data_IF_806322742276
#
_entry.id   IF_806322742276
#
_cell.length_a   1.000
_cell.length_b   1.000
_cell.length_c   1.000
_cell.angle_alpha   90.00
_cell.angle_beta   90.00
_cell.angle_gamma   90.00
#
_symmetry.space_group_name_H-M   'P 1'
#
loop_
_entity.id
_entity.type
_entity.pdbx_description
1 polymer ?
#
# COMPACT_ATOMS: atom_id res chain seq x y z
N UNK A 1 52.91 -18.37 1.92
CA UNK A 1 52.38 -16.87 1.11
C UNK A 1 51.01 -17.50 0.24
N UNK A 2 49.80 -17.05 0.36
CA UNK A 2 48.94 -17.49 -0.49
C UNK A 2 48.10 -17.16 0.34
N UNK A 3 47.39 -15.84 -0.14
CA UNK A 3 46.07 -15.09 0.47
C UNK A 3 44.81 -15.76 -0.47
N UNK A 4 43.91 -16.33 0.74
CA UNK A 4 42.42 -17.50 -0.04
C UNK A 4 41.76 -15.78 0.50
N UNK A 5 41.24 -15.31 -0.65
CA UNK A 5 40.03 -14.47 -0.66
C UNK A 5 39.22 -15.03 0.03
N UNK A 6 38.31 -14.17 0.58
CA UNK A 6 36.56 -14.62 1.62
C UNK A 6 36.15 -13.38 -0.05
N UNK A 7 35.01 -14.54 -0.50
CA UNK A 7 34.46 -13.74 -1.35
C UNK A 7 32.96 -13.42 -0.70
N UNK A 8 33.04 -12.00 0.06
CA UNK A 8 31.61 -11.78 0.59
C UNK A 8 30.67 -11.94 -0.23
N UNK A 9 29.79 -12.84 0.31
CA UNK A 9 28.20 -12.83 -0.23
C UNK A 9 27.60 -12.16 0.70
N UNK A 10 27.61 -10.59 0.73
CA UNK A 10 26.69 -9.67 1.12
C UNK A 10 25.39 -9.50 -0.45
N UNK A 11 24.47 -10.55 -0.48
CA UNK A 11 23.25 -10.14 -0.99
C UNK A 11 22.33 -10.04 -0.21
N UNK A 12 22.29 -9.43 1.24
CA UNK A 12 20.70 -9.18 1.98
C UNK A 12 19.87 -8.32 1.69
N UNK A 13 19.26 -8.62 0.71
CA UNK A 13 18.19 -7.33 0.02
C UNK A 13 17.35 -7.15 0.63
N UNK A 14 17.93 -5.60 1.40
CA UNK A 14 17.10 -4.79 1.82
C UNK A 14 15.71 -4.50 1.35
N UNK A 15 14.36 -5.83 1.69
CA UNK A 15 13.45 -5.72 1.62
C UNK A 15 12.74 -4.94 2.58
N UNK A 16 11.52 -4.61 2.36
CA UNK A 16 10.30 -4.06 3.36
C UNK A 16 10.42 -2.71 4.17
N UNK A 17 11.07 -1.62 3.29
CA UNK A 17 11.19 -0.19 3.95
C UNK A 17 10.26 0.91 3.94
N UNK A 18 8.90 -0.14 3.31
CA UNK A 18 7.41 0.28 3.30
C UNK A 18 6.81 0.15 4.84
N UNK A 19 7.32 -0.42 5.92
CA UNK A 19 6.91 -0.65 7.53
C UNK A 19 7.07 0.26 7.89
N UNK A 20 8.76 0.99 7.58
CA UNK A 20 9.54 2.13 8.44
C UNK A 20 9.05 3.94 8.09
N UNK A 21 8.40 3.87 7.22
CA UNK A 21 7.71 5.27 6.19
C UNK A 21 6.68 6.14 7.27
N UNK A 22 6.42 5.64 8.13
CA UNK A 22 5.43 6.47 9.00
C UNK A 22 5.84 7.10 10.14
N UNK A 23 7.34 7.17 9.79
CA UNK A 23 7.90 8.92 10.79
C UNK A 23 7.78 10.07 9.76
N UNK A 24 7.22 10.20 8.30
CA UNK A 24 6.77 11.30 7.85
C UNK A 24 4.83 11.57 8.19
N UNK A 25 4.18 10.95 8.99
CA UNK A 25 3.17 11.46 9.29
C UNK A 25 2.92 12.42 9.77
N UNK A 26 2.52 13.11 9.25
CA UNK A 26 2.21 14.95 9.89
C UNK A 26 1.75 14.91 11.61
N UNK A 27 0.91 13.61 11.27
CA UNK A 27 0.22 13.62 13.16
C UNK A 27 -0.48 14.64 13.43
N UNK A 28 -1.50 15.34 12.42
CA UNK A 28 -2.40 16.52 12.36
C UNK A 28 -3.62 16.24 11.36
N UNK A 29 -4.49 16.96 11.70
CA UNK A 29 -5.51 16.92 10.86
C UNK A 29 -5.62 17.55 9.67
N UNK A 30 -5.82 16.64 8.47
CA UNK A 30 -5.59 17.29 7.27
C UNK A 30 -6.86 17.37 6.66
N UNK A 31 -7.26 17.98 5.23
CA UNK A 31 -8.58 17.85 4.53
C UNK A 31 -8.53 16.45 4.05
N UNK A 32 -10.04 15.82 4.18
CA UNK A 32 -10.12 14.68 3.44
C UNK A 32 -9.72 14.59 1.86
N UNK A 33 -9.60 13.08 1.48
CA UNK A 33 -9.09 12.60 0.52
C UNK A 33 -10.41 12.46 -0.36
N UNK A 34 -10.82 13.20 -1.31
CA UNK A 34 -11.99 13.39 -2.07
C UNK A 34 -11.62 13.55 -3.55
N UNK A 35 -12.49 13.10 -4.63
CA UNK A 35 -12.54 13.52 -6.52
C UNK A 35 -11.66 12.45 -6.85
N UNK A 36 -11.43 11.14 -6.04
CA UNK A 36 -10.82 10.21 -6.81
C UNK A 36 -11.76 9.33 -7.00
N UNK A 37 -12.92 9.15 -5.83
CA UNK A 37 -14.20 8.12 -6.15
C UNK A 37 -14.89 8.18 -7.38
N UNK A 38 -14.73 9.26 -7.98
CA UNK A 38 -15.65 9.72 -8.94
C UNK A 38 -15.07 9.45 -10.11
N UNK A 39 -13.74 9.06 -10.25
CA UNK A 39 -12.87 8.51 -11.71
C UNK A 39 -13.95 7.63 -12.13
N UNK A 40 -13.54 7.43 -13.22
CA UNK A 40 -13.71 5.92 -14.03
C UNK A 40 -12.87 4.92 -13.35
N UNK A 41 -12.84 3.54 -13.53
CA UNK A 41 -12.30 2.52 -13.51
C UNK A 41 -11.52 2.59 -14.60
N UNK A 42 -10.05 2.05 -14.33
CA UNK A 42 -9.40 1.77 -15.69
C UNK A 42 -8.25 0.81 -15.75
N UNK A 43 -7.92 0.37 -16.69
CA UNK A 43 -6.59 -0.66 -16.54
C UNK A 43 -5.16 0.10 -16.06
N UNK A 44 -4.68 -0.73 -15.20
CA UNK A 44 -3.45 -0.23 -14.82
C UNK A 44 -2.87 0.49 -15.61
N UNK A 45 -2.65 0.32 -16.85
CA UNK A 45 -1.71 0.69 -17.14
C UNK A 45 -2.08 2.47 -17.76
N UNK A 46 -3.51 2.94 -17.94
CA UNK A 46 -4.12 3.91 -17.58
C UNK A 46 -4.21 4.71 -16.61
N UNK A 47 -4.25 3.39 -15.59
CA UNK A 47 -4.18 4.46 -14.01
C UNK A 47 -3.38 4.86 -13.95
N UNK A 48 -1.55 4.23 -14.42
CA UNK A 48 -0.16 4.98 -13.54
C UNK A 48 0.52 5.92 -15.29
N UNK A 49 -0.39 6.33 -16.42
CA UNK A 49 -0.06 7.00 -17.19
C UNK A 49 0.18 8.48 -16.99
N UNK A 50 -0.62 9.36 -15.93
CA UNK A 50 -0.24 10.67 -14.92
C UNK A 50 0.95 10.57 -14.17
N UNK A 51 0.96 9.11 -13.90
CA UNK A 51 2.20 9.35 -12.60
C UNK A 51 3.56 9.11 -13.31
N UNK A 52 4.19 8.77 -14.51
CA UNK A 52 5.66 8.87 -15.38
C UNK A 52 6.42 9.87 -15.34
N UNK A 53 5.48 11.03 -15.04
CA UNK A 53 6.79 12.17 -14.24
C UNK A 53 7.23 11.79 -13.40
N UNK A 54 6.26 11.15 -12.01
CA UNK A 54 6.67 11.24 -10.68
C UNK A 54 7.14 10.63 -10.39
N UNK A 55 7.08 8.99 -10.97
CA UNK A 55 7.80 8.10 -10.67
C UNK A 55 8.42 7.04 -11.50
N UNK A 56 9.48 7.27 -12.11
CA UNK A 56 10.45 6.40 -12.71
C UNK A 56 10.23 5.06 -13.05
N UNK A 57 9.93 4.54 -14.38
CA UNK A 57 10.20 3.30 -14.56
C UNK A 57 8.70 2.28 -14.13
N UNK A 58 7.57 3.51 -13.89
CA UNK A 58 6.27 3.17 -13.14
C UNK A 58 5.47 2.23 -14.64
N UNK A 59 5.55 2.09 -15.86
CA UNK A 59 5.09 1.87 -17.08
C UNK A 59 5.51 0.38 -16.50
N UNK A 60 7.11 0.17 -16.41
CA UNK A 60 7.56 -0.83 -16.79
C UNK A 60 7.33 -1.97 -15.56
N UNK A 61 7.35 -1.05 -14.55
CA UNK A 61 6.34 -1.93 -12.84
C UNK A 61 5.52 -2.25 -13.11
N UNK A 62 4.39 -1.92 -13.34
CA UNK A 62 2.84 -2.01 -13.87
C UNK A 62 2.82 -2.67 -15.18
N UNK A 63 3.89 -3.55 -15.96
CA UNK A 63 3.73 -4.84 -16.60
C UNK A 63 4.02 -5.76 -15.71
N UNK A 64 4.86 -5.21 -14.89
CA UNK A 64 6.03 -6.62 -13.69
C UNK A 64 5.18 -6.81 -13.36
N UNK A 65 4.17 -6.37 -12.61
CA UNK A 65 2.75 -6.41 -11.33
C UNK A 65 1.67 -7.35 -12.38
N UNK A 66 1.43 -7.03 -13.50
CA UNK A 66 0.55 -8.14 -14.18
C UNK A 66 1.11 -9.54 -14.21
N UNK A 67 2.13 -9.23 -14.89
CA UNK A 67 3.28 -11.29 -15.06
C UNK A 67 3.21 -11.49 -13.71
N UNK A 68 3.24 -11.20 -12.46
CA UNK A 68 3.29 -11.90 -11.26
C UNK A 68 2.05 -11.98 -10.80
N UNK A 69 0.75 -11.42 -11.06
CA UNK A 69 -0.94 -11.90 -11.02
C UNK A 69 -0.97 -13.34 -11.04
N UNK A 70 -1.42 -13.64 -10.32
CA UNK A 70 -2.58 -15.53 -10.77
C UNK A 70 -3.05 -15.47 -11.18
N UNK A 71 -3.42 -16.47 -11.88
CA UNK A 71 -4.38 -16.66 -13.19
C UNK A 71 -5.31 -17.72 -12.69
N UNK A 72 -6.68 -17.32 -12.21
CA UNK A 72 -7.36 -16.43 -12.17
C UNK A 72 -6.76 -15.55 -11.05
N UNK A 73 -7.15 -14.24 -10.86
CA UNK A 73 -6.60 -13.69 -9.28
C UNK A 73 -7.52 -14.43 -8.27
N UNK A 74 -7.14 -13.95 -6.65
CA UNK A 74 -7.36 -14.42 -5.78
C UNK A 74 -8.70 -13.39 -5.21
N UNK A 75 -9.38 -13.87 -4.52
CA UNK A 75 -10.68 -12.49 -4.04
C UNK A 75 -11.70 -12.47 -4.94
N UNK A 76 -12.03 -12.57 -6.00
CA UNK A 76 -12.58 -12.54 -7.30
C UNK A 76 -12.48 -10.91 -7.90
N UNK A 77 -10.89 -10.07 -7.68
CA UNK A 77 -10.97 -9.69 -8.09
C UNK A 77 -10.12 -9.87 -9.96
N UNK A 78 -10.06 -8.45 -10.35
CA UNK A 78 -9.50 -8.50 -11.53
C UNK A 78 -8.36 -8.41 -11.76
N UNK A 79 -7.95 -8.92 -12.64
CA UNK A 79 -6.04 -8.76 -12.94
C UNK A 79 -5.80 -7.49 -12.45
N UNK A 80 -6.42 -6.18 -13.43
CA UNK A 80 -5.91 -4.50 -12.72
C UNK A 80 -5.77 -4.63 -11.35
N UNK A 81 -7.43 -4.95 -10.94
CA UNK A 81 -6.55 -4.59 -8.93
C UNK A 81 -6.34 -5.73 -8.80
N UNK A 82 -5.68 -6.69 -9.07
CA UNK A 82 -4.92 -7.32 -8.02
C UNK A 82 -3.54 -6.78 -8.67
N UNK A 83 -3.32 -6.32 -9.68
CA UNK A 83 -1.42 -6.26 -10.18
C UNK A 83 -1.58 -4.71 -9.42
N UNK A 84 -2.60 -3.56 -9.26
CA UNK A 84 -2.66 -2.41 -8.89
C UNK A 84 -2.14 -2.78 -6.52
N UNK A 85 -2.58 -3.31 -6.02
CA UNK A 85 -2.10 -3.94 -4.65
C UNK A 85 -0.71 -4.59 -5.32
N UNK A 86 -0.75 -5.62 -5.66
CA UNK A 86 1.21 -5.98 -6.09
C UNK A 86 1.98 -4.60 -6.46
N UNK A 87 1.92 -4.15 -7.30
CA UNK A 87 2.40 -3.08 -7.82
C UNK A 87 2.99 -1.81 -6.46
N UNK A 88 1.58 -1.43 -5.82
CA UNK A 88 1.68 -1.12 -4.85
C UNK A 88 2.59 -1.30 -3.43
N UNK A 89 3.02 -2.75 -3.53
CA UNK A 89 3.79 -3.65 -2.80
C UNK A 89 5.15 -4.11 -3.33
N UNK A 90 5.67 -3.49 -4.37
CA UNK A 90 6.78 -4.17 -5.06
C UNK A 90 7.99 -2.94 -4.82
N UNK A 91 9.09 -3.53 -4.44
CA UNK A 91 10.39 -2.90 -4.32
C UNK A 91 11.13 -2.44 -5.62
N UNK A 92 11.67 -1.42 -5.78
CA UNK A 92 12.88 -1.40 -6.81
C UNK A 92 13.84 -0.42 -6.57
N UNK A 93 15.18 -0.61 -6.91
CA UNK A 93 15.80 0.83 -6.69
C UNK A 93 16.44 1.72 -7.82
N UNK A 94 16.34 3.31 -7.39
CA UNK A 94 16.33 3.62 -5.99
C UNK A 94 15.00 3.61 -5.55
N UNK A 95 15.13 3.40 -4.03
CA UNK A 95 14.04 3.07 -2.57
C UNK A 95 12.74 4.60 -2.96
N UNK A 96 13.53 5.83 -3.24
CA UNK A 96 12.35 6.90 -3.71
C UNK A 96 11.89 7.23 -4.50
N UNK A 97 11.88 6.25 -5.41
CA UNK A 97 11.24 6.34 -6.88
C UNK A 97 10.10 5.08 -6.50
N UNK A 98 10.35 4.42 -5.84
CA UNK A 98 8.79 3.04 -5.58
C UNK A 98 7.52 3.94 -5.52
N UNK A 99 6.71 3.16 -6.05
CA UNK A 99 5.16 3.82 -5.92
C UNK A 99 5.12 4.02 -4.57
N UNK A 100 5.30 3.12 -3.67
CA UNK A 100 4.33 3.35 -2.49
C UNK A 100 4.69 4.64 -1.75
N UNK A 101 6.86 4.42 -1.58
CA UNK A 101 7.22 5.99 -1.01
C UNK A 101 6.45 7.40 -1.28
N UNK A 102 6.54 7.27 -3.05
CA UNK A 102 6.44 8.81 -3.29
C UNK A 102 4.55 9.05 -3.49
N UNK A 103 3.99 8.46 -3.60
CA UNK A 103 2.85 8.11 -3.21
C UNK A 103 2.26 8.55 -1.53
N UNK A 104 3.01 7.77 -0.91
CA UNK A 104 2.29 7.76 0.83
C UNK A 104 3.29 9.00 1.66
N UNK A 105 4.11 9.57 0.53
CA UNK A 105 4.93 11.26 0.62
C UNK A 105 4.13 12.26 0.01
N UNK A 106 3.10 11.59 -1.03
CA UNK A 106 1.79 12.53 -1.61
C UNK A 106 0.86 12.38 -0.97
N UNK A 107 0.16 11.18 0.12
CA UNK A 107 -0.87 11.09 0.71
C UNK A 107 -0.52 12.42 1.97
N UNK A 108 0.45 12.08 2.61
CA UNK A 108 1.22 12.96 3.85
C UNK A 108 1.26 14.54 3.57
N UNK A 109 0.71 15.35 2.37
CA UNK A 109 1.35 16.46 1.86
C UNK A 109 0.15 17.18 2.50
N UNK A 110 0.23 17.87 2.74
CA UNK A 110 -1.15 18.62 2.93
C UNK A 110 -1.74 19.41 1.74
N UNK A 111 -1.01 19.71 0.79
CA UNK A 111 -1.71 20.04 -0.67
C UNK A 111 -2.14 18.60 -1.71
N UNK A 112 -3.87 18.90 -0.57
CA UNK A 112 -4.27 17.96 -2.09
C UNK A 112 -4.24 17.92 -3.15
N UNK A 113 -4.37 18.61 -3.90
CA UNK A 113 -3.97 19.28 -5.31
C UNK A 113 -2.89 18.04 -5.81
N UNK A 114 -1.88 17.86 -4.99
CA UNK A 114 -0.59 16.83 -5.67
C UNK A 114 -1.34 15.09 -5.84
N UNK A 115 -2.52 15.35 -5.35
CA UNK A 115 -2.94 14.32 -5.33
C UNK A 115 -3.78 13.76 -6.90
N UNK A 116 -3.77 14.89 -7.23
CA UNK A 116 -5.11 14.51 -8.75
C UNK A 116 -4.11 14.07 -9.71
N UNK A 117 -2.91 13.60 -10.12
CA UNK A 117 -2.68 12.89 -10.80
C UNK A 117 -2.64 11.27 -10.30
N UNK A 118 -2.92 10.76 -9.06
CA UNK A 118 -2.73 9.68 -8.75
C UNK A 118 -4.64 9.10 -8.27
N UNK A 119 -5.12 10.26 -9.01
CA UNK A 119 -6.65 9.97 -9.01
C UNK A 119 -7.50 8.45 -9.71
N UNK A 120 -6.65 8.15 -11.09
CA UNK A 120 -6.87 6.96 -11.46
C UNK A 120 -6.41 5.83 -10.81
N UNK A 121 -4.87 5.53 -10.24
CA UNK A 121 -4.33 4.77 -9.38
C UNK A 121 -4.99 4.66 -8.05
N UNK A 122 -5.19 5.42 -7.34
CA UNK A 122 -6.33 5.59 -6.23
C UNK A 122 -7.50 5.09 -6.37
N UNK A 123 -8.13 5.39 -7.41
CA UNK A 123 -9.69 4.55 -7.69
C UNK A 123 -9.63 3.21 -7.82
N UNK A 124 -8.21 2.98 -8.92
CA UNK A 124 -8.13 1.25 -8.85
C UNK A 124 -7.69 0.49 -7.88
N UNK A 125 -6.47 0.70 -7.03
CA UNK A 125 -6.65 -0.03 -5.50
C UNK A 125 -6.91 0.55 -4.88
N UNK A 126 -8.19 1.67 -4.52
CA UNK A 126 -8.84 1.69 -3.40
C UNK A 126 -10.55 0.80 -3.94
N UNK A 127 -10.33 0.15 -4.59
CA UNK A 127 -11.89 -0.33 -5.62
C UNK A 127 -11.32 -2.20 -5.01
N UNK A 128 -10.20 -2.11 -5.43
CA UNK A 128 -9.69 -3.23 -5.18
C UNK A 128 -9.44 -4.32 -3.92
N UNK A 129 -9.15 -3.02 -2.89
CA UNK A 129 -9.23 -2.98 -1.58
C UNK A 129 -10.52 -3.08 -1.01
N UNK A 130 -11.20 -2.72 -1.53
CA UNK A 130 -13.18 -3.02 -1.05
C UNK A 130 -13.42 -4.21 -1.30
N UNK A 131 -12.80 -4.63 -2.07
CA UNK A 131 -13.72 -6.20 -2.53
C UNK A 131 -13.07 -7.13 -1.41
N UNK A 132 -12.06 -7.04 -1.08
CA UNK A 132 -11.25 -7.61 0.50
C UNK A 132 -12.16 -7.77 1.48
N UNK A 133 -12.03 -8.82 1.83
CA UNK A 133 -12.89 -8.53 3.30
C UNK A 133 -12.01 -7.71 4.46
N UNK A 134 -13.07 -7.35 5.23
CA UNK A 134 -11.91 -6.07 6.66
C UNK A 134 -11.93 -6.62 7.70
N UNK A 135 -10.73 -6.85 8.19
CA UNK A 135 -10.18 -7.58 9.02
C UNK A 135 -10.22 -6.38 10.58
N UNK A 136 -10.43 -7.06 11.46
CA UNK A 136 -10.60 -6.32 13.04
C UNK A 136 -9.72 -7.40 13.92
N UNK A 137 -8.24 -6.72 13.83
CA UNK A 137 -7.58 -7.77 14.87
C UNK A 137 -6.42 -6.92 14.97
N UNK A 138 -5.34 -7.10 16.17
CA UNK A 138 -4.14 -6.18 16.54
C UNK A 138 -2.67 -7.02 15.31
N UNK A 139 -2.77 -5.98 14.67
CA UNK A 139 -1.40 -5.72 13.43
C UNK A 139 -0.24 -5.08 14.49
N UNK A 140 1.13 -5.29 14.05
CA UNK A 140 2.11 -4.84 14.72
C UNK A 140 2.93 -4.11 13.20
N UNK A 141 3.77 -2.90 13.51
CA UNK A 141 4.19 -1.99 12.64
C UNK A 141 5.44 -1.40 13.26
N UNK A 142 6.92 -1.81 12.61
CA UNK A 142 7.86 -1.12 12.89
C UNK A 142 8.91 -0.01 12.76
N UNK A 143 9.29 0.76 13.22
CA UNK A 143 10.25 1.92 12.39
C UNK A 143 11.40 2.43 13.38
N UNK A 144 12.50 2.62 12.94
CA UNK A 144 14.05 2.88 13.41
C UNK A 144 14.10 4.24 13.76
N UNK A 145 13.35 4.36 14.84
CA UNK A 145 13.06 5.68 15.27
C UNK A 145 12.55 5.91 16.62
N UNK A 146 12.26 7.05 17.30
CA UNK A 146 12.19 7.22 18.66
C UNK A 146 10.34 7.88 18.18
N UNK A 147 9.35 7.54 18.49
CA UNK A 147 7.95 8.30 18.22
C UNK A 147 7.90 8.90 19.07
N UNK A 148 7.70 8.59 20.11
CA UNK A 148 7.15 8.89 21.34
C UNK A 148 6.44 10.42 21.53
N UNK A 149 7.48 11.69 21.05
CA UNK A 149 7.17 12.83 21.05
C UNK A 149 5.71 13.10 20.26
N UNK A 150 5.71 12.11 18.88
CA UNK A 150 4.48 12.55 18.02
C UNK A 150 2.84 11.62 18.85
N UNK A 151 3.21 10.74 19.68
CA UNK A 151 2.09 10.18 20.29
C UNK A 151 1.75 10.44 21.84
N UNK A 152 1.06 11.41 21.78
CA UNK A 152 0.89 11.39 23.45
C UNK A 152 -0.52 10.72 23.91
N UNK A 153 -0.44 10.43 25.05
CA UNK A 153 -1.30 9.23 25.41
C UNK A 153 -3.03 9.79 25.37
N UNK A 154 -3.96 9.76 24.75
CA UNK A 154 -5.39 10.36 24.91
C UNK A 154 -5.29 11.33 23.70
N UNK A 155 -4.38 10.99 22.69
CA UNK A 155 -4.42 11.97 21.57
C UNK A 155 -5.24 11.45 20.72
N UNK A 156 -5.65 12.21 19.64
CA UNK A 156 -5.83 11.67 18.30
C UNK A 156 -5.45 11.56 17.23
N UNK A 157 -4.95 10.49 16.51
CA UNK A 157 -3.54 10.86 15.72
C UNK A 157 -4.60 10.59 13.97
N UNK A 158 -3.96 10.26 13.57
CA UNK A 158 -4.70 10.29 11.46
C UNK A 158 -3.17 10.01 10.84
N UNK A 159 -3.29 8.16 10.44
CA UNK A 159 -2.57 8.34 9.24
C UNK A 159 -2.76 8.65 7.77
N UNK A 160 -1.88 8.86 7.10
CA UNK A 160 -2.70 9.88 6.20
C UNK A 160 -2.36 9.26 5.15
N UNK A 161 -1.33 8.74 4.92
CA UNK A 161 -0.39 7.15 4.26
C UNK A 161 -0.97 5.86 4.02
N UNK A 162 -0.89 5.11 3.11
CA UNK A 162 -1.12 3.97 3.25
C UNK A 162 0.03 2.88 4.29
N UNK A 163 -0.85 2.08 5.27
CA UNK A 163 0.16 1.64 6.03
C UNK A 163 0.78 -0.05 6.13
N UNK A 164 1.59 -0.31 5.91
CA UNK A 164 1.84 -1.77 5.71
C UNK A 164 1.99 -2.09 7.07
N UNK A 165 1.48 -3.19 7.44
CA UNK A 165 1.54 -3.48 8.85
C UNK A 165 1.93 -5.04 8.66
N UNK A 166 2.18 -5.81 9.73
CA UNK A 166 2.63 -7.60 9.86
C UNK A 166 1.28 -7.81 10.64
N UNK A 167 0.43 -9.11 10.49
CA UNK A 167 -0.21 -10.14 11.50
C UNK A 167 0.71 -11.14 12.45
N UNK A 168 1.78 -10.94 12.11
CA UNK A 168 2.52 -11.90 12.89
C UNK A 168 4.53 -11.00 13.35
N UNK A 169 3.95 -11.00 14.96
CA UNK A 169 5.21 -10.15 15.81
C UNK A 169 6.55 -10.74 15.28
N UNK A 170 6.89 -11.89 14.87
CA UNK A 170 8.02 -12.93 14.77
C UNK A 170 8.67 -11.69 13.49
N UNK A 171 7.83 -11.79 12.66
CA UNK A 171 8.48 -10.82 11.20
C UNK A 171 9.41 -9.69 11.81
N UNK A 172 8.79 -9.00 13.20
CA UNK A 172 9.14 -7.85 13.16
C UNK A 172 10.63 -7.93 13.93
N UNK A 173 11.27 -9.37 14.74
CA UNK A 173 12.23 -9.35 15.44
C UNK A 173 13.53 -9.45 14.56
N UNK A 174 13.20 -9.97 13.34
CA UNK A 174 14.69 -9.36 11.98
C UNK A 174 15.05 -8.22 11.81
N UNK A 175 16.32 -8.16 11.72
CA UNK A 175 17.01 -6.72 11.35
C UNK A 175 16.51 -6.14 10.27
N UNK A 176 16.30 -6.88 9.25
CA UNK A 176 15.27 -6.72 7.95
C UNK A 176 14.04 -5.72 8.56
N UNK A 177 13.41 -5.81 8.93
CA UNK A 177 11.81 -5.26 10.40
C UNK A 177 12.54 -4.31 10.93
N UNK A 178 12.33 -4.56 12.37
CA UNK A 178 12.71 -3.59 13.66
C UNK A 178 14.33 -3.49 14.01
N UNK A 179 14.90 -4.90 13.81
CA UNK A 179 16.00 -5.12 14.18
C UNK A 179 16.04 -4.96 16.06
N UNK A 180 17.53 -5.34 16.23
CA UNK A 180 17.61 -5.10 17.91
C UNK A 180 18.69 -4.19 18.52
N UNK A 181 18.99 -3.50 17.45
CA UNK A 181 20.17 -2.47 17.58
C UNK A 181 19.86 -0.65 17.28
N UNK A 182 19.82 0.27 18.03
CA UNK A 182 19.48 1.95 17.42
C UNK A 182 18.14 1.69 17.94
N UNK A 183 17.69 3.16 18.19
CA UNK A 183 16.18 3.77 18.71
C UNK A 183 15.34 3.01 17.56
N UNK A 184 14.44 2.70 18.34
CA UNK A 184 13.38 2.24 17.57
C UNK A 184 12.07 2.32 18.10
N UNK A 185 10.91 2.61 17.64
CA UNK A 185 9.37 2.09 18.10
C UNK A 185 8.99 1.19 17.26
N UNK A 186 8.15 0.45 17.91
CA UNK A 186 6.94 -0.55 17.83
C UNK A 186 5.75 -0.50 18.13
N UNK A 187 4.86 -0.34 16.91
CA UNK A 187 3.85 0.08 17.22
C UNK A 187 2.44 -1.42 17.17
N UNK A 188 1.77 -1.57 18.57
CA UNK A 188 0.68 -2.27 18.52
C UNK A 188 -0.49 -1.63 17.89
N UNK A 189 -1.60 -2.20 17.15
CA UNK A 189 -2.41 -1.56 16.23
C UNK A 189 -3.42 -2.45 16.46
N UNK A 190 -4.60 -1.88 17.41
CA UNK A 190 -6.45 -2.35 17.38
C UNK A 190 -6.35 -2.08 16.38
N UNK A 191 -6.21 -2.60 14.49
CA UNK A 191 -7.08 -2.11 13.47
C UNK A 191 -8.30 -2.07 13.31
N UNK A 192 -9.26 -1.38 12.77
CA UNK A 192 -10.28 -1.53 12.16
C UNK A 192 -10.11 -1.22 10.41
N UNK A 193 -10.87 -2.20 9.75
CA UNK A 193 -10.94 -2.33 8.65
C UNK A 193 -9.55 -2.43 7.85
N UNK A 194 -9.07 -3.40 8.51
CA UNK A 194 -7.54 -3.86 7.30
C UNK A 194 -7.94 -4.49 6.49
N UNK A 195 -7.17 -4.51 5.31
CA UNK A 195 -6.98 -5.43 4.65
C UNK A 195 -5.90 -6.23 4.33
N UNK A 196 -6.26 -7.92 4.44
CA UNK A 196 -5.47 -8.98 3.77
C UNK A 196 -5.05 -8.82 2.51
N UNK A 197 -3.53 -8.45 2.15
CA UNK A 197 -2.94 -8.50 0.72
C UNK A 197 -2.05 -9.68 0.63
N UNK A 198 -2.52 -10.59 1.56
CA UNK A 198 -0.95 -11.53 1.09
C UNK A 198 -1.20 -12.36 -0.29
N UNK A 199 -1.98 -12.78 -0.46
CA UNK A 199 -2.63 -13.40 -1.38
C UNK A 199 -1.80 -12.13 -3.49
N UNK A 200 -1.92 -11.10 -2.93
CA UNK A 200 -1.62 -9.69 -3.58
C UNK A 200 -0.52 -8.77 -3.24
N UNK A 201 -0.04 -9.77 -2.73
CA UNK A 201 1.43 -8.72 -2.48
C UNK A 201 2.64 -9.35 -2.71
N UNK A 202 3.67 -8.75 -3.19
CA UNK A 202 5.09 -9.21 -4.08
C UNK A 202 5.51 -10.36 -3.19
N UNK A 203 5.38 -9.67 -1.92
CA UNK A 203 6.62 -10.79 -0.61
C UNK A 203 4.99 -12.03 0.17
N UNK A 204 4.41 -12.70 0.20
CA UNK A 204 3.62 -13.22 0.71
C UNK A 204 3.93 -13.99 1.93
N UNK A 205 5.49 -13.82 2.02
CA UNK A 205 5.21 -14.07 3.46
C UNK A 205 5.56 -13.40 4.44
N UNK A 206 5.24 -12.23 4.58
CA UNK A 206 5.41 -11.22 5.36
C UNK A 206 3.87 -11.00 6.01
N UNK A 207 3.26 -11.74 5.73
CA UNK A 207 1.88 -11.69 6.16
C UNK A 207 1.05 -10.45 6.26
N UNK A 208 1.09 -9.39 5.45
CA UNK A 208 1.15 -7.93 5.17
C UNK A 208 -0.66 -7.52 5.70
N UNK A 209 -0.94 -6.96 6.03
CA UNK A 209 -2.23 -6.28 6.72
C UNK A 209 -1.70 -4.65 6.26
N UNK A 210 -2.60 -4.16 5.04
CA UNK A 210 -2.39 -2.96 4.67
C UNK A 210 -3.53 -2.05 5.24
N UNK A 211 -3.75 -0.98 5.99
CA UNK A 211 -4.47 -0.13 6.02
C UNK A 211 -4.47 0.83 5.34
N UNK A 212 -5.45 1.48 4.48
CA UNK A 212 -5.77 2.43 3.94
C UNK A 212 -5.33 4.06 4.91
N UNK A 213 -5.22 4.54 3.29
CA UNK A 213 -5.27 6.17 3.75
C UNK A 213 -6.09 6.65 5.12
N UNK A 214 -5.98 7.61 5.62
CA UNK A 214 -6.79 8.78 6.23
C UNK A 214 -7.42 7.60 8.04
N UNK A 215 -6.92 6.77 8.24
CA UNK A 215 -7.18 6.14 9.60
C UNK A 215 -6.87 6.89 10.69
N UNK A 216 -7.92 6.94 11.21
CA UNK A 216 -7.65 7.57 12.34
C UNK A 216 -7.75 6.71 13.86
N UNK A 217 -6.51 6.82 14.59
CA UNK A 217 -6.09 6.36 16.03
C UNK A 217 -6.07 7.04 16.98
N UNK A 218 -6.76 6.37 17.98
CA UNK A 218 -6.78 7.01 19.79
C UNK A 218 -5.20 6.49 20.04
N UNK A 219 -4.35 7.10 21.19
CA UNK A 219 -2.84 6.95 21.71
C UNK A 219 -3.76 6.23 23.00
N UNK A 220 -3.72 4.96 23.22
CA UNK A 220 -4.53 4.13 24.21
C UNK A 220 -2.66 4.81 25.69
N UNK A 221 -1.35 4.36 24.93
CA UNK A 221 -0.28 4.09 26.12
C UNK A 221 0.81 4.29 24.66
N UNK A 222 1.90 4.37 25.73
CA UNK A 222 3.27 3.74 25.51
C UNK A 222 4.10 3.46 26.72
N UNK A 223 5.10 2.75 26.56
CA UNK A 223 6.21 1.77 26.86
C UNK A 223 7.73 2.12 26.71
N UNK A 224 8.47 1.86 27.85
CA UNK A 224 10.16 1.65 27.08
C UNK A 224 10.87 0.72 27.68
N UNK A 225 9.99 -0.49 26.96
CA UNK A 225 10.99 -1.96 28.02
C UNK A 225 11.98 -1.87 27.66
N UNK A 226 13.09 -1.23 26.91
CA UNK A 226 14.66 -0.92 26.92
C UNK A 226 14.92 0.38 26.46
N UNK A 227 16.36 1.08 26.59
CA UNK A 227 16.33 2.56 26.56
C UNK A 227 16.70 2.69 25.06
N UNK A 228 16.35 1.87 24.31
CA UNK A 228 16.46 2.10 22.57
C UNK A 228 15.02 1.69 21.95
N UNK A 229 14.03 0.82 22.98
CA UNK A 229 13.05 0.35 21.97
C UNK A 229 11.63 0.83 22.79
N UNK A 230 11.18 1.07 22.15
CA UNK A 230 9.36 2.00 22.54
C UNK A 230 8.60 1.17 22.14
N UNK A 231 7.54 0.95 22.92
CA UNK A 231 5.89 0.78 22.25
C UNK A 231 5.09 1.43 22.54
N UNK A 232 4.07 1.57 21.14
CA UNK A 232 2.82 2.87 21.03
C UNK A 232 1.81 1.34 21.14
N UNK A 233 1.42 1.87 21.80
CA UNK A 233 -0.31 0.60 21.58
C UNK A 233 -1.29 1.89 21.48
N UNK A 234 -2.02 1.81 19.76
CA UNK A 234 -2.92 2.48 18.77
C UNK A 234 -4.24 1.53 18.70
N UNK A 235 -5.27 2.40 19.34
CA UNK A 235 -6.42 1.85 18.58
C UNK A 235 -7.20 2.47 17.92
N UNK A 236 -7.92 1.54 17.08
CA UNK A 236 -8.36 2.52 15.68
C UNK A 236 -9.76 2.65 16.24
N UNK A 237 -10.09 4.18 15.55
CA UNK A 237 -11.38 5.24 15.67
C UNK A 237 -11.91 5.04 14.71
N UNK A 238 -13.30 5.03 14.23
CA UNK A 238 -14.07 5.68 13.16
C UNK A 238 -14.49 7.60 13.41
N UNK A 239 -13.98 8.30 12.46
CA UNK A 239 -14.32 9.50 12.94
C UNK A 239 -16.16 9.50 12.54
N UNK A 240 -16.57 10.88 12.84
CA UNK A 240 -17.73 10.86 12.39
C UNK A 240 -18.05 11.40 10.79
N UNK A 241 -16.89 11.95 10.10
CA UNK A 241 -17.38 11.96 8.31
C UNK A 241 -16.02 11.42 7.63
N UNK A 242 -16.40 10.14 6.76
CA UNK A 242 -14.82 10.01 6.27
C UNK A 242 -13.94 10.66 6.14
N UNK A 243 -12.28 10.53 6.10
CA UNK A 243 -11.04 11.11 5.91
C UNK A 243 -11.06 10.68 4.08
N UNK A 244 -11.12 9.72 4.32
CA UNK A 244 -11.39 8.78 2.80
C UNK A 244 -12.52 8.69 2.24
N UNK A 245 -12.89 9.44 1.33
CA UNK A 245 -14.49 8.95 0.12
C UNK A 245 -14.32 8.08 0.04
N UNK A 246 -15.66 6.97 0.44
CA UNK A 246 -15.58 5.10 0.07
C UNK A 246 -15.95 5.14 -1.65
N UNK A 247 -15.35 4.05 -2.40
CA UNK A 247 -15.43 3.82 -3.70
C UNK A 247 -17.18 3.42 -3.46
N UNK A 248 -17.57 4.02 -4.49
CA UNK A 248 -18.75 2.97 -4.91
C UNK A 248 -18.57 1.39 -5.47
N UNK A 249 -19.63 0.61 -4.54
CA UNK A 249 -19.62 -0.51 -5.01
C UNK A 249 -20.42 -1.07 -6.27
N UNK A 250 -20.88 0.09 -6.31
CA UNK A 250 -21.48 -0.49 -7.55
C UNK A 250 -21.16 0.20 -9.09
N UNK A 251 -20.35 -0.36 -9.83
CA UNK A 251 -19.50 -0.42 -11.13
C UNK A 251 -19.33 -1.33 -11.96
N UNK A 252 -20.22 -1.60 -13.25
CA UNK A 252 -20.39 -2.43 -13.98
C UNK A 252 -18.84 -2.90 -14.23
N UNK A 253 -18.61 -4.21 -14.55
CA UNK A 253 -17.53 -4.70 -14.86
C UNK A 253 -17.10 -4.61 -15.97
N UNK A 254 -16.03 -3.95 -16.64
CA UNK A 254 -15.39 -3.58 -18.03
C UNK A 254 -15.74 -4.93 -18.90
N UNK A 255 -16.54 -4.37 -19.94
CA UNK A 255 -16.97 -4.97 -21.17
C UNK A 255 -15.72 -5.10 -22.13
N UNK A 256 -15.15 -6.30 -22.01
CA UNK A 256 -14.60 -6.57 -22.95
C UNK A 256 -15.28 -6.56 -24.55
N UNK A 257 -14.51 -6.05 -25.29
CA UNK A 257 -14.67 -5.25 -26.91
C UNK A 257 -15.03 -7.04 -27.71
N UNK A 258 -15.97 -6.87 -28.12
CA UNK A 258 -16.49 -7.96 -28.66
C UNK A 258 -15.83 -8.20 -30.10
N UNK A 259 -15.07 -8.77 -30.02
CA UNK A 259 -14.34 -9.01 -31.64
C UNK A 259 -15.06 -9.15 -32.59
N UNK A 260 -15.28 -8.45 -33.58
CA UNK A 260 -16.20 -8.04 -34.84
C UNK A 260 -15.44 -9.02 -35.86
N UNK A 261 -15.86 -10.53 -35.78
CA UNK A 261 -16.06 -11.51 -37.09
C UNK A 261 -16.37 -11.12 -38.34
N UNK A 262 -15.34 -11.14 -39.48
CA UNK A 262 -15.46 -10.96 -40.34
C UNK A 262 -15.82 -12.06 -41.27
N UNK A 263 -17.13 -12.37 -41.29
CA UNK A 263 -17.94 -13.60 -42.27
C UNK A 263 -19.03 -13.13 -42.21
N UNK A 264 -19.71 -12.36 -43.32
CA UNK A 264 -21.05 -11.91 -43.89
C UNK A 264 -20.99 -10.88 -44.79
N UNK A 265 -19.84 -11.50 -45.78
CA UNK A 265 -20.00 -10.74 -46.92
C UNK A 265 -20.22 -12.13 -48.00
N UNK A 266 -21.51 -12.68 -48.46
CA UNK A 266 -21.66 -13.67 -49.50
C UNK A 266 -23.20 -12.82 -50.17
N UNK A 267 -22.71 -12.20 -51.19
CA UNK A 267 -24.44 -11.92 -51.55
C UNK A 267 -24.64 -12.60 -53.24
N UNK A 268 -25.67 -13.67 -53.45
CA UNK A 268 -26.16 -14.43 -54.35
C UNK A 268 -25.88 -13.50 -55.71
N UNK A 269 -25.30 -14.47 -56.68
CA UNK A 269 -25.20 -13.78 -58.16
C UNK A 269 -26.61 -14.31 -58.62
N UNK A 270 -27.26 -13.01 -58.89
CA UNK A 270 -28.34 -13.80 -60.32
C UNK A 270 -28.04 -14.02 -61.65
N UNK A 271 -28.47 -14.66 -61.94
CA UNK A 271 -28.52 -15.14 -63.64
C UNK A 271 -29.64 -16.35 -63.22
#
# INVERSE_FOLDING_TARGET
MAKKNSVDDDDGSQHNQRFFDIAGEPCEMLLPIQGYEKKPLVSLEEAVEPLVQFVPDIKRMAYVAKMKCRNPPADHLSEDESASIILYSMEWKPQEECLYYVLNATLRAESREKLVPWFLYLKLVLTALSHLPSLQRTVFRGVKSDMRKYYTKGETVVWWGFSSCTATMDVLKSDQFLGSTGKRTFFTIECINGKDIQQHSQYKSEDEILLPPGRQFKVAFWLEPSGDLYMIHLKGSEPPYPLLEPVSKDVPKISTAATVNPSSIIAPMDR
#
